data_IF_095113883626
#
_entry.id   IF_095113883626
#
_cell.length_a   1.000
_cell.length_b   1.000
_cell.length_c   1.000
_cell.angle_alpha   90.00
_cell.angle_beta   90.00
_cell.angle_gamma   90.00
#
_symmetry.space_group_name_H-M   'P 1'
#
loop_
_entity.id
_entity.type
_entity.pdbx_description
1 polymer ?
#
# COMPACT_ATOMS: atom_id res chain seq x y z
N UNK A 1 -8.30 25.66 23.26
CA UNK A 1 -8.65 25.08 22.13
C UNK A 1 -8.20 24.80 21.43
N UNK A 2 -6.76 24.21 20.32
CA UNK A 2 -6.73 24.96 18.69
C UNK A 2 -7.45 24.68 17.96
N UNK A 3 -7.21 25.80 17.05
CA UNK A 3 -8.17 26.10 16.10
C UNK A 3 -8.01 25.01 14.73
N UNK A 4 -8.79 24.40 13.68
CA UNK A 4 -8.49 23.77 12.78
C UNK A 4 -8.55 24.56 11.35
N UNK A 5 -7.74 24.52 10.71
CA UNK A 5 -7.98 24.84 9.33
C UNK A 5 -8.67 24.21 8.73
N UNK A 6 -7.73 22.54 8.36
CA UNK A 6 -9.01 21.72 7.27
C UNK A 6 -8.56 20.39 8.06
N UNK A 7 -9.17 19.51 7.71
CA UNK A 7 -8.61 18.04 7.92
C UNK A 7 -9.28 17.33 6.78
N UNK A 8 -8.03 16.40 5.70
CA UNK A 8 -7.86 15.15 5.49
C UNK A 8 -8.38 13.91 6.00
N UNK A 9 -9.15 13.46 5.32
CA UNK A 9 -9.35 11.69 5.80
C UNK A 9 -9.03 10.89 4.96
N UNK A 10 -7.95 9.74 5.33
CA UNK A 10 -7.60 8.54 4.72
C UNK A 10 -8.33 7.17 4.94
N UNK A 11 -9.53 6.96 4.89
CA UNK A 11 -10.45 5.81 5.27
C UNK A 11 -9.20 4.62 5.24
N UNK A 12 -8.25 4.45 4.39
CA UNK A 12 -7.80 3.06 3.69
C UNK A 12 -6.92 2.90 5.04
N UNK A 13 -6.01 4.00 5.32
CA UNK A 13 -5.03 3.94 6.63
C UNK A 13 -5.88 4.15 7.79
N UNK A 14 -7.01 4.72 7.99
CA UNK A 14 -7.61 4.87 9.14
C UNK A 14 -6.92 6.22 10.07
N UNK A 15 -6.45 7.10 8.97
CA UNK A 15 -5.80 8.25 9.66
C UNK A 15 -6.49 9.66 9.32
N UNK A 16 -5.79 10.59 9.36
CA UNK A 16 -6.60 11.98 9.35
C UNK A 16 -5.39 13.02 9.62
N UNK A 17 -5.09 13.81 8.34
CA UNK A 17 -4.12 14.93 8.40
C UNK A 17 -5.14 16.32 8.65
N UNK A 18 -4.73 16.72 9.99
CA UNK A 18 -5.11 17.64 10.62
C UNK A 18 -3.95 19.18 10.62
N UNK A 19 -4.61 19.77 9.39
CA UNK A 19 -3.79 20.81 9.04
C UNK A 19 -4.10 22.28 9.69
N UNK A 20 -3.03 22.95 10.27
CA UNK A 20 -3.74 24.16 11.35
C UNK A 20 -2.60 25.16 11.37
N UNK A 21 -2.62 26.39 11.86
CA UNK A 21 -1.67 27.55 11.55
C UNK A 21 -0.27 27.03 12.79
N UNK A 22 0.79 27.29 11.81
CA UNK A 22 2.05 27.45 12.89
C UNK A 22 2.08 27.71 13.94
N UNK A 23 1.22 28.99 14.13
CA UNK A 23 1.02 29.35 15.77
C UNK A 23 -0.07 29.07 16.83
N UNK A 24 -0.57 27.72 16.09
CA UNK A 24 -1.43 26.68 16.59
C UNK A 24 -1.14 25.47 16.81
N UNK A 25 -0.17 25.13 16.16
CA UNK A 25 0.56 23.69 16.22
C UNK A 25 1.12 23.50 17.45
N UNK A 26 1.80 24.29 18.45
CA UNK A 26 2.26 23.89 19.69
C UNK A 26 1.02 23.39 20.56
N UNK A 27 0.42 24.49 20.61
CA UNK A 27 -1.09 24.40 21.45
C UNK A 27 -2.04 23.01 20.89
N UNK A 28 -1.99 22.44 19.76
CA UNK A 28 -2.76 21.20 18.71
C UNK A 28 -1.80 19.71 19.70
N UNK A 29 -0.82 19.99 19.99
CA UNK A 29 0.28 19.22 19.61
C UNK A 29 0.08 18.85 21.54
N UNK A 30 0.03 19.55 22.10
CA UNK A 30 -0.10 19.51 23.44
C UNK A 30 1.23 19.20 24.16
N UNK A 31 1.12 19.31 25.91
CA UNK A 31 2.79 18.90 26.11
C UNK A 31 3.07 17.32 26.13
N UNK A 32 4.31 17.66 25.01
CA UNK A 32 4.69 15.56 24.57
C UNK A 32 3.64 14.94 23.93
N UNK A 33 2.92 15.84 23.44
CA UNK A 33 2.24 15.48 22.06
C UNK A 33 0.80 14.48 23.11
N UNK A 34 0.51 15.43 24.01
CA UNK A 34 -0.55 14.38 25.18
C UNK A 34 -2.17 14.46 24.10
N UNK A 35 -2.58 15.99 23.67
CA UNK A 35 -3.56 16.36 22.89
C UNK A 35 -3.59 15.64 21.69
N UNK A 36 -2.22 15.17 20.87
CA UNK A 36 -2.40 13.98 19.82
C UNK A 36 -2.51 12.75 20.04
N UNK A 37 -2.45 12.33 21.09
CA UNK A 37 -2.32 11.31 21.41
C UNK A 37 -3.56 10.91 21.96
N UNK A 38 -4.41 11.46 22.93
CA UNK A 38 -5.36 11.04 23.35
C UNK A 38 -6.93 11.17 22.05
N UNK A 39 -6.65 12.22 21.41
CA UNK A 39 -7.51 12.48 20.32
C UNK A 39 -7.27 10.95 19.79
N UNK A 40 -6.17 10.70 19.28
CA UNK A 40 -6.35 9.71 19.00
C UNK A 40 -6.80 8.32 19.16
N UNK A 41 -6.77 7.76 20.55
CA UNK A 41 -6.71 6.82 21.27
C UNK A 41 -8.41 7.77 21.53
N UNK A 42 -8.95 8.53 21.36
CA UNK A 42 -10.68 8.88 21.67
C UNK A 42 -11.21 8.40 19.72
N UNK A 43 -10.83 8.62 19.11
CA UNK A 43 -11.25 8.57 17.93
C UNK A 43 -11.29 7.18 17.43
N UNK A 44 -9.85 6.98 17.65
CA UNK A 44 -9.47 5.56 17.43
C UNK A 44 -8.52 5.75 15.86
N UNK A 45 -8.47 6.84 15.29
CA UNK A 45 -7.87 7.05 14.42
C UNK A 45 -6.47 7.44 14.65
N UNK A 46 -5.28 7.50 13.28
CA UNK A 46 -4.40 7.74 13.60
C UNK A 46 -4.63 9.89 12.96
N UNK A 47 -3.88 10.32 14.36
CA UNK A 47 -3.98 12.02 13.89
C UNK A 47 -2.81 12.83 13.79
N UNK A 48 -2.54 13.13 11.99
CA UNK A 48 -0.91 13.55 12.11
C UNK A 48 -1.44 15.37 11.95
N UNK A 49 -0.59 15.75 12.93
CA UNK A 49 -0.66 17.34 12.51
C UNK A 49 0.36 17.89 11.88
N UNK A 50 0.03 18.91 10.82
CA UNK A 50 0.80 19.59 9.98
C UNK A 50 0.53 20.79 9.98
N UNK A 51 1.36 21.51 9.55
CA UNK A 51 0.73 23.05 9.09
C UNK A 51 0.57 23.05 7.92
N UNK A 52 0.31 24.66 7.72
CA UNK A 52 -0.32 24.75 5.68
C UNK A 52 0.75 24.74 5.43
N UNK A 53 1.57 24.99 5.48
CA UNK A 53 3.04 24.73 4.39
C UNK A 53 3.55 23.50 4.23
N UNK A 54 3.48 22.50 5.08
CA UNK A 54 3.80 20.73 5.28
C UNK A 54 2.79 20.34 4.55
N UNK A 55 1.70 20.50 4.79
CA UNK A 55 0.16 20.31 4.08
C UNK A 55 0.32 20.38 2.17
N UNK A 56 0.91 21.69 1.79
CA UNK A 56 1.13 21.98 1.21
C UNK A 56 2.17 21.20 0.16
N UNK A 57 3.40 21.13 0.82
CA UNK A 57 4.42 20.21 0.21
C UNK A 57 4.51 19.17 0.28
N UNK A 58 3.18 18.27 0.99
CA UNK A 58 3.09 16.58 1.12
C UNK A 58 1.99 16.64 -0.29
N UNK A 59 1.16 17.61 -0.36
CA UNK A 59 0.61 17.47 -1.97
C UNK A 59 1.27 17.01 -3.08
N UNK A 60 2.31 18.07 -2.83
CA UNK A 60 3.18 18.20 -3.74
C UNK A 60 4.20 17.31 -4.20
N UNK A 61 4.41 16.46 -2.96
CA UNK A 61 5.15 15.22 -3.64
C UNK A 61 4.23 14.04 -3.56
N UNK A 62 2.97 14.30 -3.05
CA UNK A 62 1.88 12.99 -3.60
C UNK A 62 1.80 13.01 -5.36
N UNK A 63 1.45 14.31 -5.64
CA UNK A 63 1.23 14.77 -6.63
C UNK A 63 2.47 14.15 -7.29
N UNK A 64 3.59 14.57 -7.64
CA UNK A 64 4.66 14.43 -8.35
C UNK A 64 4.94 12.74 -8.36
N UNK A 65 4.56 12.23 -7.24
CA UNK A 65 4.33 10.41 -7.22
C UNK A 65 3.60 9.82 -7.75
N UNK A 66 2.38 10.35 -8.17
CA UNK A 66 1.94 9.70 -8.99
C UNK A 66 1.66 10.14 -10.26
N UNK A 67 2.01 11.53 -10.78
CA UNK A 67 2.58 11.84 -11.83
C UNK A 67 3.84 10.67 -12.06
N UNK A 68 4.70 10.64 -11.74
CA UNK A 68 6.05 10.14 -12.19
C UNK A 68 5.37 8.41 -12.48
N UNK A 69 4.48 7.66 -11.36
CA UNK A 69 3.42 6.56 -11.49
C UNK A 69 2.90 6.26 -13.36
N UNK A 70 2.37 7.44 -13.53
CA UNK A 70 1.50 7.14 -15.31
C UNK A 70 2.94 7.57 -15.90
N UNK A 71 3.85 7.91 -16.02
CA UNK A 71 4.45 8.44 -16.56
C UNK A 71 5.35 6.97 -17.19
N UNK A 72 5.69 7.10 -16.41
CA UNK A 72 6.59 5.14 -16.24
C UNK A 72 5.98 4.03 -16.43
N UNK A 73 4.63 3.81 -16.05
CA UNK A 73 4.05 2.97 -15.98
C UNK A 73 2.39 3.04 -17.23
N UNK A 74 2.23 3.97 -17.85
CA UNK A 74 0.93 4.05 -18.44
C UNK A 74 2.17 4.85 -19.81
N UNK A 75 3.38 4.98 -20.04
CA UNK A 75 4.18 5.30 -20.99
C UNK A 75 3.55 6.70 -21.22
N UNK A 76 3.31 7.64 -21.05
CA UNK A 76 2.20 8.73 -21.25
C UNK A 76 3.75 9.92 -20.97
N UNK A 77 3.11 10.92 -21.56
CA UNK A 77 4.49 12.59 -21.24
C UNK A 77 3.66 13.20 -19.91
N UNK A 78 4.68 13.71 -19.41
CA UNK A 78 4.08 14.80 -18.60
C UNK A 78 3.08 15.32 -18.42
N UNK A 79 2.78 15.64 -19.55
CA UNK A 79 1.56 16.66 -19.79
C UNK A 79 0.62 16.27 -19.60
N UNK A 80 0.18 14.90 -19.95
CA UNK A 80 -1.06 13.69 -19.71
C UNK A 80 -1.53 13.19 -18.30
N UNK A 81 0.14 13.04 -17.64
CA UNK A 81 -0.11 13.11 -16.46
C UNK A 81 0.01 13.60 -15.39
N UNK A 82 0.31 15.28 -15.52
CA UNK A 82 -0.41 16.38 -15.21
C UNK A 82 -1.63 16.42 -15.02
N UNK A 83 -2.15 16.55 -16.26
CA UNK A 83 -3.67 16.44 -16.01
C UNK A 83 -5.04 15.29 -15.55
N UNK A 84 -4.46 14.25 -15.59
CA UNK A 84 -4.91 13.25 -14.69
C UNK A 84 -4.98 13.28 -13.08
N UNK A 85 -3.63 13.66 -13.17
CA UNK A 85 -3.10 14.29 -11.22
C UNK A 85 -4.69 15.08 -10.85
N UNK A 86 -4.86 16.59 -11.41
CA UNK A 86 -5.42 17.68 -11.69
C UNK A 86 -6.97 16.88 -11.59
N UNK A 87 -7.10 16.26 -12.26
CA UNK A 87 -8.64 15.29 -12.01
C UNK A 87 -8.96 14.59 -11.25
N UNK A 88 -7.66 14.26 -10.58
CA UNK A 88 -8.24 13.33 -9.23
C UNK A 88 -7.77 11.68 -9.38
N UNK A 89 -7.36 11.60 -10.84
CA UNK A 89 -6.56 10.26 -10.60
C UNK A 89 -5.45 10.05 -9.71
N UNK A 90 -5.26 9.11 -9.13
CA UNK A 90 -4.43 8.86 -7.84
C UNK A 90 -4.19 7.30 -8.17
N UNK A 91 -4.31 6.20 -8.69
CA UNK A 91 -3.93 5.30 -8.97
C UNK A 91 -4.78 4.37 -10.50
N UNK A 92 -3.79 3.44 -10.72
CA UNK A 92 -3.49 2.95 -12.03
C UNK A 92 -5.21 2.38 -12.36
N UNK A 93 -5.75 2.05 -11.15
CA UNK A 93 -7.16 1.05 -11.02
C UNK A 93 -8.09 2.12 -11.47
N UNK A 94 -8.19 3.27 -10.80
CA UNK A 94 -9.38 4.57 -11.52
C UNK A 94 -9.14 4.41 -12.73
N UNK A 95 -7.72 4.77 -13.56
CA UNK A 95 -7.66 4.93 -14.95
C UNK A 95 -8.07 4.24 -15.61
N UNK A 96 -8.17 2.58 -15.31
CA UNK A 96 -8.80 1.50 -15.78
C UNK A 96 -10.48 1.46 -16.19
N UNK A 97 -10.43 1.78 -15.05
CA UNK A 97 -12.36 1.26 -14.80
C UNK A 97 -13.35 2.51 -14.35
N UNK A 98 -12.44 3.75 -14.47
CA UNK A 98 -13.67 4.62 -14.40
C UNK A 98 -14.59 4.75 -15.58
N UNK A 99 -15.51 5.11 -15.41
CA UNK A 99 -16.65 5.23 -16.99
C UNK A 99 -15.96 5.98 -17.92
N UNK A 100 -16.13 5.67 -19.08
CA UNK A 100 -15.68 6.01 -20.35
C UNK A 100 -16.14 7.87 -20.56
N UNK A 101 -17.54 7.99 -19.81
CA UNK A 101 -17.80 9.06 -19.78
C UNK A 101 -17.39 10.43 -18.99
N UNK A 102 -17.33 9.97 -18.05
CA UNK A 102 -15.94 10.98 -17.09
C UNK A 102 -14.97 11.16 -17.71
N UNK A 103 -14.28 10.21 -17.88
CA UNK A 103 -13.00 10.56 -18.31
C UNK A 103 -13.03 11.49 -20.34
N UNK A 104 -13.73 11.43 -20.81
CA UNK A 104 -14.72 12.37 -21.49
C UNK A 104 -14.58 13.61 -21.54
N UNK A 105 -15.17 13.78 -20.00
CA UNK A 105 -15.27 15.22 -19.72
C UNK A 105 -13.89 16.05 -19.59
N UNK A 106 -12.83 15.46 -19.84
CA UNK A 106 -11.79 16.17 -19.61
C UNK A 106 -11.57 16.86 -20.90
N UNK A 107 -11.39 18.07 -21.07
CA UNK A 107 -11.23 18.72 -22.30
C UNK A 107 -9.67 18.16 -23.24
N UNK A 108 -8.90 17.84 -22.52
CA UNK A 108 -7.69 17.91 -23.16
C UNK A 108 -7.50 16.33 -23.72
N UNK A 109 -8.31 15.27 -23.72
CA UNK A 109 -8.41 14.00 -23.65
C UNK A 109 -9.63 13.87 -24.86
N UNK A 110 -9.14 12.66 -26.16
CA UNK A 110 -10.04 12.74 -27.09
C UNK A 110 -10.61 11.11 -27.03
N UNK A 111 -11.62 10.14 -27.27
CA UNK A 111 -11.90 8.75 -27.02
C UNK A 111 -10.56 7.88 -27.54
N UNK A 112 -10.18 8.30 -28.25
CA UNK A 112 -8.96 6.94 -29.18
C UNK A 112 -7.79 7.58 -27.67
N UNK A 113 -7.64 8.68 -26.89
CA UNK A 113 -6.61 8.42 -26.19
C UNK A 113 -6.86 8.30 -24.80
N UNK A 114 -8.41 8.43 -24.70
CA UNK A 114 -9.10 7.46 -23.64
C UNK A 114 -9.20 5.79 -23.66
N UNK A 115 -8.99 5.88 -24.30
CA UNK A 115 -9.63 3.72 -24.76
C UNK A 115 -8.03 3.55 -24.56
N UNK A 116 -7.22 4.37 -25.07
CA UNK A 116 -5.76 4.08 -24.82
C UNK A 116 -4.95 3.78 -23.90
N UNK A 117 -5.24 4.76 -22.84
CA UNK A 117 -4.95 5.26 -21.57
C UNK A 117 -5.48 3.90 -20.40
N UNK A 118 -6.72 3.60 -21.15
CA UNK A 118 -7.52 2.23 -20.26
C UNK A 118 -7.24 1.01 -20.47
N UNK A 119 -6.68 0.76 -22.00
CA UNK A 119 -6.35 0.00 -22.17
C UNK A 119 -5.04 -0.57 -21.79
N UNK A 120 -4.04 0.50 -21.73
CA UNK A 120 -2.59 -0.16 -20.95
C UNK A 120 -2.73 -0.22 -19.17
N UNK A 121 -3.58 0.88 -18.32
CA UNK A 121 -3.89 0.60 -17.35
C UNK A 121 -4.55 -0.90 -17.34
N UNK A 122 -5.17 -1.55 -17.88
CA UNK A 122 -5.59 -2.79 -17.88
C UNK A 122 -4.72 -4.20 -18.12
N UNK A 123 -3.97 -3.53 -18.90
CA UNK A 123 -2.83 -4.39 -19.20
C UNK A 123 -1.86 -4.96 -18.39
N UNK A 124 -1.42 -3.08 -17.86
CA UNK A 124 -0.15 -3.52 -16.93
C UNK A 124 -0.80 -3.75 -15.55
N UNK A 125 -2.47 -3.89 -14.90
CA UNK A 125 -2.79 -4.11 -13.79
C UNK A 125 -2.93 -5.72 -14.35
N UNK A 126 -3.29 -6.44 -15.35
CA UNK A 126 -3.48 -7.97 -15.84
C UNK A 126 -1.72 -8.66 -15.52
N UNK A 127 -0.81 -8.15 -15.99
CA UNK A 127 0.46 -8.29 -16.03
C UNK A 127 0.96 -8.74 -15.03
N UNK A 128 0.75 -7.37 -13.94
CA UNK A 128 0.80 -7.38 -12.58
C UNK A 128 0.76 -8.63 -11.54
N UNK A 129 -0.96 -9.05 -12.15
CA UNK A 129 -1.72 -9.95 -11.68
C UNK A 129 -1.18 -11.36 -11.60
N UNK A 130 -0.61 -11.34 -13.12
CA UNK A 130 0.20 -12.55 -13.80
C UNK A 130 1.03 -12.76 -12.84
N UNK A 131 1.92 -11.66 -12.69
CA UNK A 131 3.29 -11.83 -12.42
C UNK A 131 3.18 -12.02 -10.65
N UNK A 132 2.65 -11.70 -10.16
CA UNK A 132 2.32 -12.35 -8.51
C UNK A 132 1.50 -13.71 -8.83
N UNK A 133 0.71 -14.05 -9.52
CA UNK A 133 0.22 -15.20 -9.23
C UNK A 133 1.61 -16.34 -9.69
N UNK A 134 2.22 -15.82 -10.36
CA UNK A 134 3.17 -16.61 -11.13
C UNK A 134 4.18 -16.77 -9.30
N UNK A 135 4.82 -15.60 -8.96
CA UNK A 135 5.51 -15.31 -8.10
C UNK A 135 4.90 -16.45 -6.58
N UNK A 136 4.05 -16.18 -6.69
CA UNK A 136 3.42 -16.85 -5.44
C UNK A 136 3.30 -18.56 -5.69
N UNK A 137 3.37 -18.86 -6.73
CA UNK A 137 3.58 -20.24 -7.26
C UNK A 137 5.24 -20.90 -7.13
N UNK A 138 6.06 -19.64 -7.45
CA UNK A 138 7.11 -20.03 -7.39
C UNK A 138 7.38 -20.12 -5.82
N UNK A 139 6.98 -19.08 -5.11
CA UNK A 139 6.93 -19.41 -3.31
C UNK A 139 6.65 -20.15 -2.84
N UNK A 140 5.75 -21.07 -3.11
CA UNK A 140 5.23 -22.92 -3.09
C UNK A 140 5.94 -23.69 -3.40
N UNK A 141 6.82 -23.52 -4.70
CA UNK A 141 7.80 -24.49 -4.87
C UNK A 141 8.96 -23.95 -4.02
N UNK A 142 9.57 -22.94 -3.60
CA UNK A 142 10.54 -23.25 -2.71
C UNK A 142 10.13 -23.54 -1.23
N UNK A 143 9.09 -23.47 -1.06
CA UNK A 143 8.40 -23.60 0.28
C UNK A 143 8.20 -25.40 0.85
N UNK A 144 8.52 -26.00 -0.84
CA UNK A 144 7.96 -27.23 -0.44
C UNK A 144 9.18 -28.29 -0.61
N UNK A 145 10.84 -27.34 -0.82
CA UNK A 145 11.29 -27.74 -0.60
C UNK A 145 12.58 -27.48 1.03
N UNK A 146 11.67 -27.50 1.89
CA UNK A 146 11.69 -27.68 2.85
C UNK A 146 11.50 -29.09 3.96
N UNK A 147 12.03 -29.81 3.92
CA UNK A 147 11.37 -31.19 5.02
C UNK A 147 10.47 -30.81 5.73
N UNK A 148 9.36 -31.88 5.60
CA UNK A 148 8.25 -31.61 6.68
C UNK A 148 7.27 -30.30 6.00
N UNK A 149 7.34 -29.50 5.22
CA UNK A 149 5.92 -28.67 4.17
C UNK A 149 5.47 -29.55 3.90
N UNK A 150 3.79 -29.17 3.72
CA UNK A 150 3.45 -29.53 3.07
C UNK A 150 2.41 -28.70 1.96
N UNK A 151 1.40 -28.86 0.92
CA UNK A 151 1.17 -28.58 -0.06
C UNK A 151 0.07 -27.18 0.31
N UNK A 152 -0.82 -27.23 1.49
CA UNK A 152 -1.74 -26.65 1.55
C UNK A 152 -1.11 -25.29 2.52
N UNK A 153 -0.42 -25.16 3.37
CA UNK A 153 0.76 -24.78 4.50
C UNK A 153 2.01 -23.70 3.50
N UNK A 154 2.26 -24.75 2.22
CA UNK A 154 3.36 -23.51 1.59
C UNK A 154 1.85 -22.79 0.93
N UNK A 155 0.84 -23.17 0.08
CA UNK A 155 -0.27 -22.25 -0.48
C UNK A 155 -0.37 -20.92 0.69
N UNK A 156 -0.71 -21.16 1.86
CA UNK A 156 -1.74 -20.05 2.73
C UNK A 156 -0.39 -19.73 3.35
N UNK A 157 0.90 -19.91 3.29
CA UNK A 157 2.09 -19.15 3.57
C UNK A 157 2.63 -18.19 2.49
N UNK A 158 2.55 -18.47 1.47
CA UNK A 158 3.41 -17.74 -0.40
C UNK A 158 2.00 -16.93 0.06
N UNK A 159 0.80 -17.31 0.22
CA UNK A 159 -0.42 -16.25 -0.05
C UNK A 159 -0.34 -14.77 1.15
N UNK A 160 0.09 -15.12 2.21
CA UNK A 160 0.51 -14.33 2.92
C UNK A 160 1.68 -13.74 3.10
N UNK A 161 2.38 -13.82 1.82
CA UNK A 161 4.08 -12.96 1.86
C UNK A 161 4.67 -13.83 2.17
N UNK A 162 5.06 -15.17 2.68
CA UNK A 162 6.03 -15.72 3.49
C UNK A 162 6.70 -16.94 1.88
N UNK A 163 7.31 -16.58 1.32
CA UNK A 163 7.34 -17.37 0.23
C UNK A 163 9.03 -17.73 -0.19
N UNK A 164 9.86 -17.56 1.04
CA UNK A 164 11.10 -18.49 0.94
C UNK A 164 10.97 -19.08 2.06
N UNK A 165 12.53 -20.03 2.10
CA UNK A 165 13.09 -20.42 3.19
C UNK A 165 13.59 -19.90 4.77
N UNK A 166 14.02 -18.75 4.30
CA UNK A 166 14.62 -17.18 4.89
C UNK A 166 13.46 -16.70 5.75
N UNK A 167 12.09 -16.43 4.84
CA UNK A 167 10.84 -15.75 5.34
C UNK A 167 10.32 -16.62 6.31
N UNK A 168 10.49 -18.33 6.21
CA UNK A 168 10.19 -19.12 7.38
C UNK A 168 10.86 -19.03 8.86
N UNK A 169 12.36 -19.22 8.36
CA UNK A 169 13.12 -18.88 9.47
C UNK A 169 13.08 -17.99 10.45
N UNK A 170 12.72 -16.68 9.89
CA UNK A 170 12.62 -15.46 10.81
C UNK A 170 11.20 -15.76 11.72
N UNK A 171 10.06 -16.44 11.09
CA UNK A 171 9.49 -16.83 12.16
C UNK A 171 9.60 -16.94 13.02
N UNK A 172 8.64 -16.79 14.38
CA UNK A 172 8.39 -17.36 15.40
C UNK A 172 7.33 -18.50 15.34
N UNK A 173 7.07 -18.94 16.34
CA UNK A 173 6.23 -20.56 16.40
C UNK A 173 4.89 -19.86 16.78
N UNK A 174 4.97 -18.94 17.48
CA UNK A 174 3.28 -18.42 17.29
C UNK A 174 2.81 -17.40 16.40
N UNK A 175 3.58 -16.74 15.84
CA UNK A 175 3.45 -16.06 14.38
C UNK A 175 2.90 -17.59 13.35
N UNK A 176 3.64 -18.49 13.21
CA UNK A 176 3.66 -19.38 12.16
C UNK A 176 2.08 -19.81 12.52
N UNK A 177 1.63 -20.21 13.99
CA UNK A 177 0.56 -21.13 14.23
C UNK A 177 -0.54 -19.96 13.99
N UNK A 178 -0.49 -18.56 13.98
CA UNK A 178 -1.80 -17.67 13.57
C UNK A 178 -1.76 -17.89 12.23
N UNK A 179 -0.56 -17.82 11.72
CA UNK A 179 -0.54 -17.85 9.92
C UNK A 179 -1.25 -18.94 9.42
N UNK A 180 -0.96 -20.19 9.64
CA UNK A 180 -1.09 -21.69 9.30
C UNK A 180 -2.93 -21.85 9.85
N UNK A 181 -2.89 -21.97 11.16
CA UNK A 181 -3.50 -22.57 12.14
C UNK A 181 -2.86 -24.29 12.29
N UNK A 182 -1.80 -24.38 12.24
CA UNK A 182 -1.10 -25.23 12.62
C UNK A 182 -0.67 -25.81 14.03
N UNK A 183 -0.34 -26.83 14.61
CA UNK A 183 0.26 -27.34 15.55
C UNK A 183 1.57 -26.27 15.89
N UNK A 184 1.89 -26.23 17.15
CA UNK A 184 2.72 -25.27 17.41
C UNK A 184 4.30 -26.12 17.35
N UNK A 185 3.90 -27.60 17.49
CA UNK A 185 5.57 -28.66 17.88
C UNK A 185 5.80 -28.85 16.30
N UNK A 186 4.80 -28.43 15.14
CA UNK A 186 4.75 -29.30 14.14
C UNK A 186 5.75 -27.19 13.43
N UNK A 187 4.66 -26.34 13.65
CA UNK A 187 5.18 -25.12 13.89
C UNK A 187 6.77 -24.63 14.10
N UNK A 188 7.45 -25.24 15.70
CA UNK A 188 8.40 -25.12 15.71
C UNK A 188 9.59 -26.38 15.12
N UNK A 189 8.99 -27.37 15.05
CA UNK A 189 9.89 -27.96 13.54
C UNK A 189 10.21 -27.27 12.43
N UNK A 190 9.36 -27.05 11.51
CA UNK A 190 9.15 -26.36 10.66
C UNK A 190 10.19 -25.06 10.52
N UNK A 191 9.94 -24.19 11.22
CA UNK A 191 10.96 -23.34 11.62
C UNK A 191 12.21 -23.67 11.86
N UNK A 192 12.88 -24.48 12.66
CA UNK A 192 13.96 -25.38 13.03
C UNK A 192 14.79 -25.83 11.34
N UNK A 193 13.80 -26.57 10.89
CA UNK A 193 14.35 -27.00 9.43
C UNK A 193 14.37 -25.75 8.89
N UNK A 194 14.14 -25.11 8.85
CA UNK A 194 14.33 -23.82 7.62
C UNK A 194 15.55 -23.05 8.16
N UNK A 195 15.90 -22.86 9.20
CA UNK A 195 17.13 -22.55 10.18
C UNK A 195 18.38 -23.49 9.99
N UNK A 196 18.00 -24.50 9.45
CA UNK A 196 19.19 -25.89 9.53
C UNK A 196 20.05 -25.30 8.63
N UNK A 197 20.60 -24.44 7.83
CA UNK A 197 21.65 -24.37 6.72
C UNK A 197 22.14 -22.60 7.37
N UNK A 198 21.76 -22.33 8.90
CA UNK A 198 22.37 -21.08 9.39
C UNK A 198 23.19 -21.99 10.36
N UNK A 199 22.95 -22.89 10.62
CA UNK A 199 23.82 -23.93 11.79
C UNK A 199 24.88 -24.66 11.68
N UNK A 200 25.68 -24.57 9.80
CA UNK A 200 26.47 -25.46 9.11
C UNK A 200 27.75 -24.59 8.76
#
# INVERSE_FOLDING_TARGET
PAEVSSIVVDEEKHSMDVVIEEENLAQAIGRGGQNVRLASELSGWEINLMTVEQSAEKNEQEFAKVRDLFVSKLDVDAEVADILVQEGFNTLEEVAYVPLEEMLEIESFDEATVNELRSRARNLLLTAAIANEEQVGHNIEDLLKIEGMDEDTARTLAGKGVGTQDAVADLDTEELVELTGMDGERANQLIMTARAPWFV
#
